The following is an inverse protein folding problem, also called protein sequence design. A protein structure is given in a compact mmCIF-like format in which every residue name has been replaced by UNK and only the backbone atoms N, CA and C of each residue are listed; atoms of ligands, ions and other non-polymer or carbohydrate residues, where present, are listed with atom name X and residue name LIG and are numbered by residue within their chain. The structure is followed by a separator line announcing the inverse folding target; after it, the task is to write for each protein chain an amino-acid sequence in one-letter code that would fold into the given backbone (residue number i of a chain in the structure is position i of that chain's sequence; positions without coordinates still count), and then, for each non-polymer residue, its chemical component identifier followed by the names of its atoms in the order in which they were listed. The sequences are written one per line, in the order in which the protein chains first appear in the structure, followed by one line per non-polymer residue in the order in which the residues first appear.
data_IF_727124064573
#
_entry.id   IF_727124064573
#
_cell.length_a   1.000
_cell.length_b   1.000
_cell.length_c   1.000
_cell.angle_alpha   90.00
_cell.angle_beta   90.00
_cell.angle_gamma   90.00
#
_symmetry.space_group_name_H-M   'P 1'
#
loop_
_entity.id
_entity.type
_entity.pdbx_description
1 polymer ?
#
# COMPACT_ATOMS: atom_id res chain seq x y z
N UNK A 1 -42.41 -19.29 7.21
CA UNK A 1 -41.09 -19.25 7.88
C UNK A 1 -40.99 -20.57 8.46
N UNK A 2 -39.68 -21.31 7.93
CA UNK A 2 -39.36 -22.63 7.89
C UNK A 2 -38.52 -22.83 9.18
N UNK A 3 -39.15 -24.26 10.56
CA UNK A 3 -39.09 -24.50 11.46
C UNK A 3 -37.19 -24.26 11.65
N UNK A 4 -36.35 -24.14 10.76
CA UNK A 4 -35.07 -23.85 10.62
C UNK A 4 -34.86 -22.17 11.03
N UNK A 5 -35.64 -21.69 10.88
CA UNK A 5 -35.68 -20.43 10.36
C UNK A 5 -36.16 -19.03 11.42
N UNK A 6 -36.97 -19.94 12.27
CA UNK A 6 -37.29 -19.42 13.83
C UNK A 6 -36.45 -20.35 14.75
N UNK A 7 -35.59 -21.25 14.76
CA UNK A 7 -34.22 -21.88 15.01
C UNK A 7 -33.45 -20.74 15.43
N UNK A 8 -32.84 -20.31 13.90
CA UNK A 8 -31.61 -19.46 14.02
C UNK A 8 -32.33 -18.08 14.36
N UNK A 9 -33.57 -17.71 14.36
CA UNK A 9 -34.05 -16.37 15.01
C UNK A 9 -33.67 -16.35 16.80
N UNK A 10 -34.29 -17.68 17.04
CA UNK A 10 -33.92 -18.00 18.81
C UNK A 10 -32.64 -18.01 19.29
N UNK A 11 -31.71 -18.68 18.27
CA UNK A 11 -30.27 -18.45 18.38
C UNK A 11 -29.48 -17.31 18.93
N UNK A 12 -29.99 -16.50 17.56
CA UNK A 12 -29.54 -15.22 17.43
C UNK A 12 -29.80 -14.39 18.46
N UNK A 13 -31.28 -14.34 19.05
CA UNK A 13 -31.69 -13.68 20.14
C UNK A 13 -30.94 -13.66 21.22
N UNK A 14 -30.89 -15.46 21.64
CA UNK A 14 -30.21 -15.91 23.03
C UNK A 14 -28.71 -15.69 22.71
N UNK A 15 -27.88 -15.13 22.15
CA UNK A 15 -26.71 -15.04 21.77
C UNK A 15 -26.50 -13.51 21.49
N UNK A 16 -27.63 -12.78 21.94
CA UNK A 16 -27.42 -11.37 21.60
C UNK A 16 -27.10 -10.50 20.23
N UNK A 17 -26.72 -11.26 19.15
CA UNK A 17 -26.40 -11.19 17.71
C UNK A 17 -27.55 -10.17 17.33
N UNK A 18 -28.26 -10.47 17.98
CA UNK A 18 -29.53 -9.26 17.08
C UNK A 18 -29.15 -7.51 17.84
N UNK A 19 -29.11 -7.33 19.01
CA UNK A 19 -28.76 -6.09 19.59
C UNK A 19 -27.54 -5.44 19.15
N UNK A 20 -26.16 -6.63 18.69
CA UNK A 20 -25.53 -6.27 17.84
C UNK A 20 -25.35 -6.03 16.49
N UNK A 21 -25.84 -6.61 15.46
CA UNK A 21 -26.42 -5.89 14.47
C UNK A 21 -26.97 -4.49 14.67
N UNK A 22 -27.91 -4.92 15.35
CA UNK A 22 -28.47 -2.91 15.44
C UNK A 22 -27.07 -2.17 15.86
N UNK A 23 -26.92 -2.57 17.18
CA UNK A 23 -26.11 -1.44 16.85
C UNK A 23 -24.69 -1.43 16.11
N UNK A 24 -24.15 -2.15 15.37
CA UNK A 24 -23.44 -1.89 14.12
C UNK A 24 -24.18 -0.76 13.09
N UNK A 25 -25.24 -1.61 13.00
CA UNK A 25 -26.35 -0.51 11.63
C UNK A 25 -26.36 0.76 12.22
N UNK A 26 -26.96 1.13 13.58
CA UNK A 26 -26.68 2.18 14.06
C UNK A 26 -25.11 2.95 14.30
N UNK A 27 -24.29 2.31 14.54
CA UNK A 27 -22.71 2.97 14.59
C UNK A 27 -22.44 3.46 12.71
N UNK A 28 -22.76 2.36 12.03
CA UNK A 28 -22.53 2.98 10.65
C UNK A 28 -23.31 4.11 10.03
N UNK A 29 -24.60 3.99 10.64
CA UNK A 29 -25.51 5.55 10.28
C UNK A 29 -24.86 6.82 10.66
N UNK A 30 -24.38 6.79 12.40
CA UNK A 30 -23.79 7.65 12.46
C UNK A 30 -22.55 8.40 12.14
N UNK A 31 -21.53 7.24 11.77
CA UNK A 31 -19.99 7.29 10.95
C UNK A 31 -20.69 8.32 9.59
N UNK A 32 -21.75 7.76 8.90
CA UNK A 32 -22.53 7.91 7.15
C UNK A 32 -22.53 9.48 7.62
N UNK A 33 -23.59 9.58 9.01
CA UNK A 33 -23.74 11.45 9.08
C UNK A 33 -22.66 11.87 8.85
N UNK A 34 -21.86 12.15 10.45
CA UNK A 34 -20.59 12.40 10.37
C UNK A 34 -19.84 12.71 9.23
N UNK A 35 -19.58 11.68 8.34
CA UNK A 35 -18.50 12.22 7.24
C UNK A 35 -19.23 12.55 6.16
N UNK A 36 -21.03 12.74 5.94
CA UNK A 36 -21.38 13.59 5.29
C UNK A 36 -21.43 14.61 5.77
N UNK A 37 -21.07 15.13 6.89
CA UNK A 37 -21.36 16.61 7.93
C UNK A 37 -19.37 17.05 7.31
N UNK A 38 -18.95 16.36 7.64
CA UNK A 38 -17.05 16.48 7.60
C UNK A 38 -16.99 17.14 5.63
N UNK A 39 -17.42 16.16 4.85
CA UNK A 39 -18.08 16.51 3.68
C UNK A 39 -17.86 18.26 3.15
N UNK A 40 -19.30 18.25 3.78
CA UNK A 40 -19.63 19.64 3.32
C UNK A 40 -19.33 20.85 4.04
N UNK A 41 -18.30 20.10 5.33
CA UNK A 41 -17.75 21.49 6.28
C UNK A 41 -16.34 21.64 5.69
N UNK A 42 -15.37 21.26 5.73
CA UNK A 42 -13.96 20.78 5.28
C UNK A 42 -14.12 19.98 3.80
N UNK A 43 -12.70 20.66 3.46
CA UNK A 43 -12.19 20.61 2.29
C UNK A 43 -10.78 19.87 2.61
N UNK A 44 -10.70 18.50 2.55
CA UNK A 44 -10.15 17.66 2.60
C UNK A 44 -8.38 18.42 2.33
N UNK A 45 -8.05 19.05 1.61
CA UNK A 45 -6.86 18.97 0.99
C UNK A 45 -6.64 20.33 1.55
N UNK A 46 -7.71 20.85 2.26
CA UNK A 46 -6.57 22.19 3.42
C UNK A 46 -6.55 21.66 5.10
N UNK A 47 -6.57 20.84 4.96
CA UNK A 47 -6.04 19.85 6.43
C UNK A 47 -4.41 19.86 6.42
N UNK A 48 -3.76 20.43 7.18
CA UNK A 48 -2.59 20.94 7.34
C UNK A 48 -1.64 19.91 7.85
N UNK A 49 -0.79 19.28 7.77
CA UNK A 49 0.17 18.51 8.37
C UNK A 49 -0.66 17.95 9.46
N UNK A 50 -0.16 16.69 10.08
CA UNK A 50 -0.39 16.60 11.94
C UNK A 50 0.16 17.58 12.86
N UNK A 51 -0.15 17.80 13.90
CA UNK A 51 0.59 18.37 14.41
C UNK A 51 0.44 17.69 15.78
N UNK A 52 0.34 16.06 15.89
CA UNK A 52 1.14 15.39 16.77
C UNK A 52 2.50 15.68 16.49
N UNK A 53 3.54 15.51 17.63
CA UNK A 53 4.98 15.88 17.09
C UNK A 53 5.70 14.18 16.88
N UNK A 54 5.38 13.24 17.29
CA UNK A 54 5.90 11.84 17.46
C UNK A 54 5.34 11.43 16.35
N UNK A 55 3.87 11.85 15.46
CA UNK A 55 3.53 11.35 14.24
C UNK A 55 4.37 11.96 13.44
N UNK A 56 4.84 13.25 13.63
CA UNK A 56 5.54 14.35 12.30
C UNK A 56 6.66 13.97 12.36
N UNK A 57 7.57 13.47 13.24
CA UNK A 57 8.79 13.16 13.04
C UNK A 57 9.09 11.64 12.34
N UNK A 58 8.38 11.33 12.81
CA UNK A 58 8.16 9.80 11.92
C UNK A 58 7.80 10.26 10.45
N UNK A 59 7.04 10.73 9.99
CA UNK A 59 6.59 11.16 9.18
C UNK A 59 7.98 11.98 7.78
N UNK A 60 9.29 12.29 8.83
CA UNK A 60 9.58 13.01 8.19
C UNK A 60 10.87 12.22 8.18
N UNK A 61 11.26 11.15 8.90
CA UNK A 61 11.98 10.18 9.00
C UNK A 61 11.86 9.15 7.33
N UNK A 62 10.36 8.98 7.50
CA UNK A 62 9.82 8.23 6.08
C UNK A 62 10.28 8.82 4.71
N UNK A 63 10.02 9.70 4.73
CA UNK A 63 10.08 10.76 3.48
C UNK A 63 12.01 11.04 3.53
N UNK A 64 12.86 10.42 4.27
CA UNK A 64 14.05 10.52 4.24
C UNK A 64 14.08 9.50 3.63
N UNK A 65 14.04 8.43 4.23
CA UNK A 65 13.80 6.82 3.87
C UNK A 65 13.36 6.68 2.19
N UNK A 66 12.28 7.15 1.61
CA UNK A 66 11.80 7.15 0.41
C UNK A 66 12.88 7.75 -0.22
N UNK A 67 13.34 8.98 -0.33
CA UNK A 67 14.12 9.64 -0.79
C UNK A 67 15.72 8.89 -0.92
N UNK A 68 16.22 8.21 -0.14
CA UNK A 68 17.02 7.09 0.34
C UNK A 68 16.99 6.00 -1.04
N UNK A 69 15.62 5.72 -0.81
CA UNK A 69 15.39 4.22 -1.49
C UNK A 69 15.17 5.13 -3.16
N UNK A 70 14.66 6.21 -3.56
CA UNK A 70 14.94 6.58 -5.03
C UNK A 70 16.26 6.86 -5.58
N UNK A 71 17.13 7.42 -4.77
CA UNK A 71 18.51 7.39 -5.20
C UNK A 71 19.26 6.27 -5.44
N UNK A 72 18.77 4.74 -4.49
CA UNK A 72 18.95 3.68 -5.25
C UNK A 72 18.50 3.03 -6.43
N UNK A 73 17.01 3.29 -6.79
CA UNK A 73 16.57 3.02 -7.70
C UNK A 73 17.07 3.88 -9.09
N UNK A 74 17.51 4.96 -9.15
CA UNK A 74 17.95 5.95 -9.82
C UNK A 74 19.61 5.53 -10.42
N UNK A 75 20.16 5.17 -8.98
CA UNK A 75 21.56 4.60 -9.38
C UNK A 75 21.22 2.71 -10.33
N UNK A 76 20.79 2.11 -9.93
CA UNK A 76 20.64 1.17 -10.76
C UNK A 76 19.42 0.58 -11.80
N UNK A 77 19.24 1.96 -12.02
CA UNK A 77 18.08 1.91 -12.97
C UNK A 77 16.75 1.18 -13.36
N UNK A 78 16.35 1.02 -11.76
CA UNK A 78 14.79 0.51 -11.28
C UNK A 78 13.77 1.19 -11.57
N UNK A 79 13.07 1.32 -11.47
CA UNK A 79 11.34 1.65 -11.91
C UNK A 79 10.38 1.43 -10.69
N UNK A 80 10.20 2.16 -10.41
CA UNK A 80 8.83 2.39 -9.20
C UNK A 80 7.70 3.39 -9.23
N UNK A 81 6.85 3.44 -8.52
CA UNK A 81 5.74 5.07 -8.68
C UNK A 81 5.70 4.83 -7.15
N UNK A 82 4.92 5.55 -6.73
CA UNK A 82 4.08 6.01 -5.82
C UNK A 82 2.73 5.47 -5.66
N UNK A 83 2.32 4.51 -4.68
CA UNK A 83 0.79 3.86 -4.53
C UNK A 83 0.23 4.10 -3.54
N UNK A 84 -0.86 3.52 -3.56
CA UNK A 84 -2.11 3.60 -2.23
C UNK A 84 -1.60 4.91 -1.36
N UNK A 85 -1.38 4.84 -0.11
CA UNK A 85 -2.00 6.11 0.59
C UNK A 85 -0.77 7.06 0.25
N UNK A 86 0.00 7.10 0.13
CA UNK A 86 1.39 7.44 -0.37
C UNK A 86 1.32 8.43 -1.40
N UNK A 87 0.23 7.90 -2.81
CA UNK A 87 0.11 8.95 -3.94
C UNK A 87 -0.98 9.94 -3.60
N UNK A 88 -1.91 9.01 -2.68
CA UNK A 88 -3.03 9.62 -2.31
C UNK A 88 -2.46 11.06 -1.83
N UNK A 89 -1.97 10.99 -0.40
CA UNK A 89 -1.28 12.03 -0.11
C UNK A 89 -0.12 13.00 -0.72
N UNK A 90 0.25 12.63 -2.04
CA UNK A 90 1.07 13.38 -3.48
C UNK A 90 0.70 14.45 -3.64
N UNK A 91 -0.77 13.44 -3.96
CA UNK A 91 -2.11 14.70 -4.69
C UNK A 91 -2.65 15.62 -4.04
N UNK A 92 -2.73 15.41 -2.62
CA UNK A 92 -3.64 16.21 -2.00
C UNK A 92 -2.95 16.80 -1.28
N UNK A 93 -2.04 16.37 -0.36
CA UNK A 93 -1.66 17.05 0.51
C UNK A 93 -0.40 17.29 0.23
N UNK A 94 0.58 17.06 -0.79
CA UNK A 94 1.90 17.34 -1.33
C UNK A 94 2.51 16.99 -0.65
N UNK A 95 2.25 15.62 0.39
CA UNK A 95 3.29 15.04 1.70
C UNK A 95 2.05 14.26 2.07
N UNK A 96 2.22 13.53 3.07
CA UNK A 96 1.86 12.69 4.19
C UNK A 96 0.12 13.01 4.12
N UNK A 97 -0.93 12.17 3.89
CA UNK A 97 -1.98 12.21 4.57
C UNK A 97 -1.87 12.41 6.16
N UNK A 98 -2.66 13.69 6.69
CA UNK A 98 -2.29 13.97 8.20
C UNK A 98 -2.37 13.23 9.50
N UNK A 99 -2.68 12.09 8.90
CA UNK A 99 -3.07 10.88 10.16
C UNK A 99 -2.14 9.46 9.52
N UNK A 100 -1.89 9.52 8.55
CA UNK A 100 -1.22 8.48 8.15
C UNK A 100 0.50 8.29 8.66
N UNK A 101 0.88 6.93 8.29
CA UNK A 101 2.10 6.58 9.37
C UNK A 101 2.90 5.25 8.31
N UNK A 102 2.45 4.94 7.28
CA UNK A 102 3.20 4.39 6.46
C UNK A 102 3.33 4.80 4.76
N UNK A 103 4.31 4.04 4.21
CA UNK A 103 4.84 4.67 2.68
C UNK A 103 4.41 3.04 1.80
N UNK A 104 4.46 3.92 0.18
CA UNK A 104 3.55 2.29 -0.18
C UNK A 104 4.60 3.02 -1.37
N UNK A 105 5.34 1.85 -1.85
CA UNK A 105 5.41 2.42 -3.60
C UNK A 105 5.26 1.07 -4.17
N UNK A 106 4.77 1.37 -5.61
CA UNK A 106 4.89 -0.05 -6.60
C UNK A 106 6.07 -0.04 -7.59
N UNK A 107 6.07 -1.32 -7.92
CA UNK A 107 7.76 -1.77 -8.66
C UNK A 107 7.28 -2.41 -9.95
N UNK A 108 7.74 -2.89 -11.10
CA UNK A 108 6.89 -3.78 -12.23
C UNK A 108 8.25 -4.83 -11.56
N UNK A 109 7.49 -5.76 -11.65
CA UNK A 109 8.12 -7.70 -11.10
C UNK A 109 9.45 -7.87 -11.52
N UNK A 110 9.91 -7.64 -13.18
CA UNK A 110 11.22 -7.71 -13.70
C UNK A 110 12.08 -6.61 -12.33
N UNK A 111 11.87 -5.73 -11.85
CA UNK A 111 12.39 -4.23 -11.19
C UNK A 111 12.58 -5.12 -9.86
N UNK A 112 11.42 -5.41 -8.86
CA UNK A 112 11.22 -5.80 -7.97
C UNK A 112 11.96 -7.23 -7.59
N UNK A 113 12.11 -8.30 -7.93
CA UNK A 113 13.08 -9.74 -8.34
C UNK A 113 14.45 -9.23 -8.46
N UNK A 114 15.07 -7.78 -8.73
CA UNK A 114 16.20 -7.42 -7.83
C UNK A 114 16.67 -6.90 -7.13
N UNK A 115 15.75 -6.38 -6.25
CA UNK A 115 15.56 -5.46 -5.20
C UNK A 115 16.01 -5.70 -4.12
N UNK A 116 15.89 -6.88 -3.92
CA UNK A 116 16.44 -7.75 -2.08
C UNK A 116 18.32 -8.02 -2.56
N UNK A 117 18.95 -8.12 -3.29
CA UNK A 117 20.08 -8.46 -3.68
C UNK A 117 20.75 -7.01 -3.87
N UNK A 118 20.22 -5.82 -4.41
CA UNK A 118 20.73 -4.90 -4.46
C UNK A 118 20.74 -4.26 -3.06
N UNK A 119 19.44 -4.10 -2.47
CA UNK A 119 19.30 -3.20 -0.75
C UNK A 119 20.27 -4.18 0.11
N UNK A 120 19.98 -5.46 -0.03
CA UNK A 120 21.48 -6.19 0.99
C UNK A 120 22.56 -5.60 0.79
N UNK A 121 23.28 -5.89 -0.92
CA UNK A 121 24.23 -4.88 -1.14
C UNK A 121 24.96 -3.51 -0.45
N UNK A 122 24.01 -2.72 -0.69
CA UNK A 122 23.83 -1.32 -0.89
C UNK A 122 23.96 -0.86 1.02
N UNK A 123 23.06 -1.71 1.82
CA UNK A 123 23.17 -0.77 3.31
C UNK A 123 22.93 -2.18 4.34
N UNK A 124 23.60 -3.78 4.06
CA UNK A 124 23.59 -4.55 5.09
C UNK A 124 24.95 -3.96 5.99
N UNK A 125 24.50 -4.18 7.15
CA UNK A 125 25.26 -3.79 8.24
C UNK A 125 25.18 -2.18 8.50
N UNK A 126 24.85 -1.11 7.66
CA UNK A 126 23.97 0.16 8.04
C UNK A 126 23.29 0.47 8.71
N UNK A 127 22.35 -0.54 9.63
CA UNK A 127 21.12 0.03 10.42
C UNK A 127 20.32 -0.41 9.69
N UNK A 128 20.23 -0.56 8.03
CA UNK A 128 18.53 -0.33 7.27
C UNK A 128 18.17 -2.40 7.47
N UNK A 129 17.03 -1.78 7.43
CA UNK A 129 16.19 -3.59 7.57
C UNK A 129 15.60 -3.71 6.31
N UNK A 130 16.09 -4.93 5.67
CA UNK A 130 15.61 -5.81 4.51
C UNK A 130 14.37 -6.65 4.54
N UNK A 131 12.99 -6.59 4.63
CA UNK A 131 12.09 -8.01 4.64
C UNK A 131 11.45 -8.48 3.51
N UNK A 132 11.14 -9.96 3.60
CA UNK A 132 10.64 -10.20 2.73
C UNK A 132 9.47 -10.94 2.96
N UNK A 133 8.87 -10.64 3.94
CA UNK A 133 7.54 -10.84 4.13
C UNK A 133 7.23 -12.36 3.84
N UNK A 134 7.31 -13.15 4.68
CA UNK A 134 6.81 -14.57 4.38
C UNK A 134 7.28 -15.25 3.17
N UNK A 135 7.35 -14.44 2.18
CA UNK A 135 7.59 -14.85 0.70
C UNK A 135 8.06 -13.69 -0.15
N UNK A 136 9.49 -14.21 -0.67
CA UNK A 136 10.01 -12.90 -1.82
C UNK A 136 9.25 -12.45 -3.07
N UNK A 137 7.95 -13.14 -3.14
CA UNK A 137 7.03 -12.73 -4.61
C UNK A 137 5.97 -12.10 -3.97
N UNK A 138 5.79 -11.32 -2.95
CA UNK A 138 4.57 -10.74 -2.02
C UNK A 138 4.52 -9.75 -1.66
N UNK A 139 5.35 -8.82 -1.08
CA UNK A 139 6.07 -7.61 -0.71
C UNK A 139 7.80 -7.96 -0.13
N UNK A 140 7.91 -6.67 -0.13
CA UNK A 140 9.51 -5.85 -0.02
C UNK A 140 9.22 -5.06 1.29
N UNK A 141 9.62 -5.08 2.67
CA UNK A 141 9.93 -3.89 3.04
C UNK A 141 11.49 -3.21 3.15
N UNK A 142 11.63 -2.32 3.56
CA UNK A 142 13.06 -1.42 3.25
C UNK A 142 12.93 -0.21 4.74
N UNK A 143 13.37 -0.77 5.19
CA UNK A 143 13.46 0.40 6.77
C UNK A 143 14.88 1.07 7.64
N UNK A 144 14.61 1.62 7.78
CA UNK A 144 15.32 2.02 9.17
C UNK A 144 15.75 1.62 10.66
N UNK A 145 16.23 1.16 11.13
CA UNK A 145 16.54 0.40 12.77
C UNK A 145 14.51 0.07 13.10
N UNK A 146 13.97 -0.71 11.49
CA UNK A 146 12.22 -0.68 11.87
C UNK A 146 11.80 -0.87 13.04
N UNK A 147 12.04 -2.27 13.95
CA UNK A 147 11.79 -2.75 15.02
C UNK A 147 12.14 -1.65 15.98
N UNK A 148 12.73 -0.46 16.18
CA UNK A 148 12.76 0.47 17.03
C UNK A 148 12.09 1.57 16.68
N UNK A 149 12.12 1.93 15.39
CA UNK A 149 11.64 3.53 14.70
C UNK A 149 10.54 3.55 14.33
N UNK A 150 10.06 2.46 14.22
CA UNK A 150 8.82 2.30 12.99
C UNK A 150 9.21 3.00 11.32
N UNK A 151 10.23 3.25 11.56
CA UNK A 151 10.64 4.05 9.69
C UNK A 151 10.59 2.52 8.76
N UNK A 152 9.73 2.86 8.04
CA UNK A 152 9.28 2.16 6.91
C UNK A 152 8.28 2.26 5.49
N UNK A 153 9.20 1.62 4.77
CA UNK A 153 8.67 1.82 3.37
C UNK A 153 7.88 0.11 2.41
N UNK A 154 6.74 -0.08 2.43
CA UNK A 154 6.60 -1.23 1.37
C UNK A 154 6.40 -1.17 0.29
N UNK A 155 6.98 -1.50 -0.54
CA UNK A 155 6.93 -2.43 -1.97
C UNK A 155 6.58 -3.16 -2.06
N UNK A 156 5.34 -2.91 -3.31
CA UNK A 156 4.37 -4.06 -3.84
C UNK A 156 5.19 -4.11 -5.21
N UNK A 157 5.18 -5.63 -5.87
CA UNK A 157 5.16 -6.19 -7.10
C UNK A 157 3.76 -5.70 -8.10
N UNK A 158 4.13 -5.52 -9.09
CA UNK A 158 3.35 -5.30 -10.35
C UNK A 158 3.32 -6.61 -10.80
N UNK A 159 2.61 -6.82 -11.95
CA UNK A 159 2.52 -8.10 -12.34
C UNK A 159 1.86 -7.53 -14.23
N UNK A 160 2.83 -8.06 -15.42
CA UNK A 160 2.15 -7.65 -16.55
C UNK A 160 1.32 -8.49 -16.94
N UNK A 161 0.30 -9.10 -17.80
CA UNK A 161 -0.45 -9.24 -18.59
C UNK A 161 -0.30 -8.93 -20.26
N UNK A 162 -0.09 -9.73 -20.94
CA UNK A 162 -0.23 -9.58 -22.20
C UNK A 162 -1.66 -9.76 -22.96
N UNK A 163 -2.40 -8.48 -24.14
CA UNK A 163 -3.82 -9.34 -23.85
C UNK A 163 -3.67 -8.84 -25.90
N UNK A 164 -4.59 -9.71 -26.52
CA UNK A 164 -5.07 -9.03 -27.96
C UNK A 164 -5.96 -8.29 -28.02
N UNK A 165 -6.61 -7.90 -26.52
CA UNK A 165 -7.96 -6.81 -26.69
C UNK A 165 -7.18 -6.52 -25.38
N UNK A 166 -7.80 -4.95 -25.65
CA UNK A 166 -8.44 -4.18 -23.80
C UNK A 166 -8.80 -4.67 -22.74
N UNK A 167 -8.22 -3.84 -21.84
CA UNK A 167 -8.85 -3.87 -20.40
C UNK A 167 -10.23 -4.50 -20.62
N UNK A 168 -10.93 -3.51 -20.78
CA UNK A 168 -12.36 -3.40 -20.82
C UNK A 168 -13.28 -4.63 -21.30
N UNK A 169 -12.62 -5.34 -22.30
CA UNK A 169 -13.08 -6.50 -23.01
C UNK A 169 -12.31 -7.89 -22.14
N UNK A 170 -11.86 -7.67 -21.23
CA UNK A 170 -11.18 -9.50 -20.54
C UNK A 170 -10.61 -9.06 -19.34
N UNK A 171 -11.47 -8.04 -18.25
CA UNK A 171 -11.44 -7.73 -17.26
C UNK A 171 -11.90 -8.67 -16.15
N UNK A 172 -13.16 -8.97 -16.60
CA UNK A 172 -13.61 -10.34 -15.76
C UNK A 172 -12.59 -11.53 -15.73
N UNK A 173 -12.20 -11.82 -16.81
CA UNK A 173 -11.50 -13.26 -17.47
C UNK A 173 -10.25 -12.79 -16.24
N UNK A 174 -9.81 -11.96 -16.24
CA UNK A 174 -8.25 -11.65 -15.96
C UNK A 174 -8.45 -11.84 -14.42
N UNK A 175 -9.64 -11.20 -13.98
CA UNK A 175 -10.37 -11.61 -12.73
C UNK A 175 -10.78 -12.73 -11.96
N UNK A 176 -11.05 -13.84 -12.79
CA UNK A 176 -11.21 -15.37 -12.95
C UNK A 176 -9.88 -15.90 -12.84
N UNK A 177 -8.62 -15.71 -13.61
CA UNK A 177 -7.29 -16.00 -13.32
C UNK A 177 -6.40 -15.50 -12.53
N UNK A 178 -6.86 -14.28 -11.99
CA UNK A 178 -6.20 -13.59 -10.67
C UNK A 178 -6.74 -14.71 -8.93
N UNK A 179 -8.36 -15.06 -9.15
CA UNK A 179 -8.78 -15.61 -7.92
C UNK A 179 -8.04 -17.17 -8.25
N UNK A 180 -8.24 -17.78 -9.27
CA UNK A 180 -7.22 -19.13 -9.43
C UNK A 180 -5.92 -19.10 -8.84
N UNK A 181 -5.00 -18.25 -9.24
CA UNK A 181 -3.77 -17.93 -9.51
C UNK A 181 -3.79 -17.62 -7.88
N UNK A 182 -4.80 -17.17 -6.75
CA UNK A 182 -4.80 -16.29 -5.02
C UNK A 182 -5.28 -17.78 -4.44
N UNK A 183 -5.51 -18.51 -5.19
CA UNK A 183 -6.28 -19.99 -4.19
C UNK A 183 -5.05 -20.91 -4.32
N UNK A 184 -4.27 -21.05 -5.47
CA UNK A 184 -3.15 -21.86 -5.68
C UNK A 184 -1.92 -21.40 -4.51
N UNK A 185 -2.03 -19.90 -4.97
CA UNK A 185 -0.49 -19.23 -3.94
C UNK A 185 -1.05 -19.67 -2.60
N UNK A 186 -2.49 -19.52 -2.00
CA UNK A 186 -2.58 -19.55 -0.15
C UNK A 186 -2.59 -21.24 0.04
N UNK A 187 -2.68 -22.21 -1.15
CA UNK A 187 -2.06 -23.35 -0.42
C UNK A 187 -0.57 -24.12 -0.37
N UNK A 188 -0.16 -23.57 -1.38
CA UNK A 188 1.26 -23.40 -1.83
C UNK A 188 2.56 -22.87 -1.19
N UNK A 189 1.76 -21.47 -0.03
CA UNK A 189 2.58 -20.17 0.01
C UNK A 189 3.63 -20.53 1.19
N UNK A 190 3.68 -21.62 1.57
CA UNK A 190 4.89 -22.57 2.26
C UNK A 190 5.81 -23.17 2.10
N UNK A 191 5.55 -22.98 0.78
CA UNK A 191 7.32 -22.98 -0.39
C UNK A 191 7.72 -22.06 -0.70
N UNK A 192 8.45 -21.29 0.02
CA UNK A 192 9.65 -20.27 0.22
C UNK A 192 10.22 -20.21 -1.03
N UNK A 193 9.97 -20.37 -2.46
CA UNK A 193 10.36 -20.51 -3.29
C UNK A 193 10.24 -19.61 -4.45
N UNK A 194 10.86 -18.27 -4.61
CA UNK A 194 10.53 -17.26 -5.49
C UNK A 194 10.15 -17.71 -6.71
N UNK A 195 11.34 -18.67 -7.03
CA UNK A 195 11.66 -19.05 -8.83
C UNK A 195 10.59 -19.99 -8.65
N UNK A 196 10.20 -20.65 -8.42
CA UNK A 196 8.48 -21.44 -8.38
C UNK A 196 7.45 -20.88 -8.75
N UNK A 197 7.06 -19.55 -7.78
CA UNK A 197 6.39 -19.11 -8.03
C UNK A 197 6.22 -18.04 -9.44
N UNK A 198 7.19 -17.15 -9.75
CA UNK A 198 7.76 -16.76 -10.77
C UNK A 198 7.48 -17.83 -11.83
N UNK A 199 7.98 -19.00 -11.91
CA UNK A 199 7.34 -19.64 -13.44
C UNK A 199 5.95 -20.40 -13.40
N UNK A 200 5.19 -20.06 -11.90
CA UNK A 200 3.58 -20.52 -12.00
C UNK A 200 2.86 -19.22 -12.38
N UNK A 201 3.36 -17.95 -12.42
CA UNK A 201 3.16 -17.02 -13.05
C UNK A 201 3.07 -17.11 -14.61
N UNK A 202 4.38 -17.10 -15.15
CA UNK A 202 4.64 -17.08 -16.32
C UNK A 202 3.61 -18.33 -16.97
N UNK A 203 3.20 -19.52 -16.51
CA UNK A 203 2.33 -20.76 -17.22
C UNK A 203 0.73 -20.15 -17.03
N UNK A 204 0.75 -18.98 -16.18
CA UNK A 204 -0.83 -18.92 -15.93
C UNK A 204 -0.97 -17.38 -16.64
N UNK A 205 -0.36 -16.16 -16.85
CA UNK A 205 -0.52 -15.49 -16.98
C UNK A 205 0.26 -14.70 -18.69
N UNK A 206 0.81 -15.87 -19.17
CA UNK A 206 1.18 -15.30 -20.45
C UNK A 206 0.63 -15.73 -21.46
N UNK A 207 0.26 -14.56 -22.49
CA UNK A 207 -0.71 -14.24 -23.65
C UNK A 207 0.26 -13.86 -24.41
N UNK A 208 -0.22 -13.76 -25.96
CA UNK A 208 0.19 -12.58 -26.75
C UNK A 208 -0.63 -11.76 -27.08
N UNK A 209 -0.17 -10.44 -27.17
CA UNK A 209 -0.77 -9.61 -27.85
C UNK A 209 -0.26 -8.47 -27.70
N UNK A 210 -0.60 -6.92 -28.06
CA UNK A 210 -0.36 -5.65 -28.04
C UNK A 210 -0.80 -5.07 -26.97
N UNK A 211 -1.91 -5.51 -26.42
CA UNK A 211 -2.31 -4.27 -25.23
C UNK A 211 -1.57 -5.35 -23.63
N UNK A 212 -0.76 -4.04 -23.14
CA UNK A 212 -0.14 -4.54 -22.05
C UNK A 212 -0.50 -4.04 -20.58
N UNK A 213 -1.73 -4.94 -20.00
CA UNK A 213 -2.41 -4.67 -18.57
C UNK A 213 -1.55 -4.81 -17.72
N UNK A 214 -1.73 -4.25 -16.39
CA UNK A 214 -0.75 -4.16 -15.23
C UNK A 214 -1.56 -4.30 -14.40
N UNK A 215 -1.08 -5.47 -13.01
CA UNK A 215 -2.07 -5.31 -12.07
C UNK A 215 -1.33 -5.95 -10.72
N UNK A 216 -1.77 -4.99 -10.08
CA UNK A 216 -1.19 -5.36 -8.39
C UNK A 216 -2.09 -6.29 -7.67
N UNK A 217 -1.03 -6.81 -6.81
CA UNK A 217 -1.86 -8.08 -5.72
C UNK A 217 -1.89 -9.70 -6.02
N UNK A 218 -1.33 -9.76 -7.05
CA UNK A 218 -1.42 -11.06 -7.60
C UNK A 218 -1.17 -12.40 -5.97
N UNK A 219 -0.25 -12.22 -5.18
CA UNK A 219 -0.20 -12.79 -3.78
C UNK A 219 -1.16 -12.37 -2.82
N UNK A 220 -1.74 -11.65 -3.01
CA UNK A 220 -2.30 -10.97 -1.41
C UNK A 220 -3.69 -10.81 -1.85
N UNK A 221 -4.66 -11.23 -1.38
CA UNK A 221 -6.37 -11.73 -1.52
C UNK A 221 -6.61 -10.43 -0.99
N UNK A 222 -6.32 -9.63 0.11
CA UNK A 222 -7.12 -8.55 0.51
C UNK A 222 -7.10 -7.43 -0.62
N UNK A 223 -6.25 -7.59 -1.35
CA UNK A 223 -6.31 -6.11 -2.03
C UNK A 223 -7.38 -6.60 -3.14
N UNK A 224 -8.31 -5.40 -4.19
CA UNK A 224 -9.29 -5.74 -4.80
C UNK A 224 -8.41 -5.31 -6.13
N UNK A 225 -9.11 -6.13 -7.39
CA UNK A 225 -8.35 -6.29 -8.66
C UNK A 225 -8.38 -4.95 -8.94
N UNK A 226 -6.67 -4.41 -8.60
CA UNK A 226 -6.41 -3.20 -9.41
C UNK A 226 -5.66 -3.79 -10.64
N UNK A 227 -5.89 -3.42 -11.47
CA UNK A 227 -6.01 -3.55 -13.15
C UNK A 227 -5.91 -2.01 -13.76
N UNK A 228 -5.00 -2.12 -14.55
CA UNK A 228 -4.49 -0.60 -15.36
C UNK A 228 -3.83 -1.22 -16.58
N UNK A 229 -4.02 -0.35 -17.86
CA UNK A 229 -3.63 -0.60 -19.04
C UNK A 229 -1.99 0.08 -18.48
N UNK A 230 -1.26 -0.20 -19.22
CA UNK A 230 0.17 0.29 -19.18
C UNK A 230 0.26 2.05 -19.56
N UNK A 231 -0.49 2.48 -20.90
CA UNK A 231 -0.90 4.01 -20.71
C UNK A 231 -1.32 4.35 -19.63
N UNK A 232 -1.94 4.12 -18.79
CA UNK A 232 -2.64 4.76 -17.70
C UNK A 232 -1.22 4.87 -16.32
N UNK A 233 -0.32 4.17 -16.96
CA UNK A 233 0.81 4.11 -15.69
C UNK A 233 2.54 4.98 -16.71
N UNK A 234 2.69 4.56 -17.74
CA UNK A 234 3.62 4.84 -18.31
C UNK A 234 3.21 6.00 -19.54
N UNK A 235 4.08 6.86 -19.94
CA UNK A 235 5.29 7.38 -19.08
C UNK A 235 5.00 7.70 -17.82
N UNK A 236 5.43 7.59 -16.49
CA UNK A 236 5.80 8.10 -15.47
C UNK A 236 5.83 9.66 -15.23
N UNK A 237 5.24 10.21 -14.43
CA UNK A 237 5.05 11.57 -13.89
C UNK A 237 5.42 11.76 -13.02
N UNK A 238 6.00 12.90 -12.22
CA UNK A 238 6.36 13.18 -11.03
C UNK A 238 5.59 14.39 -10.03
N UNK A 239 5.39 14.14 -8.78
CA UNK A 239 4.72 15.12 -7.90
C UNK A 239 5.49 15.64 -6.77
N UNK A 240 5.37 16.34 -6.12
CA UNK A 240 6.24 16.84 -5.17
C UNK A 240 5.41 15.67 -3.72
N UNK A 241 6.61 15.43 -3.17
CA UNK A 241 5.73 14.86 -1.47
C UNK A 241 6.98 15.25 -0.59
N UNK A 242 6.59 15.53 0.36
CA UNK A 242 7.33 16.09 1.59
C UNK A 242 8.81 16.79 1.15
N UNK A 243 8.78 18.15 0.39
CA UNK A 243 10.16 18.59 -0.22
C UNK A 243 11.13 17.74 -1.73
N UNK A 244 10.45 16.86 -1.79
CA UNK A 244 11.33 15.70 -2.68
C UNK A 244 9.87 15.61 -3.87
N UNK A 245 10.62 15.29 -5.16
CA UNK A 245 10.48 15.12 -6.18
C UNK A 245 10.28 13.53 -6.59
N UNK A 246 8.99 12.78 -6.91
CA UNK A 246 8.62 11.04 -6.67
C UNK A 246 8.47 10.63 -8.24
N UNK A 247 8.46 9.90 -8.95
CA UNK A 247 7.64 9.11 -9.86
C UNK A 247 6.39 8.96 -9.42
N UNK A 248 5.37 9.35 -10.31
CA UNK A 248 3.84 8.74 -10.12
C UNK A 248 3.35 8.30 -11.15
N UNK A 249 2.13 7.32 -11.37
CA UNK A 249 1.44 7.08 -12.21
C UNK A 249 0.90 8.52 -13.50
N UNK A 250 1.56 8.16 -14.68
CA UNK A 250 0.67 9.47 -15.95
C UNK A 250 -0.66 9.70 -15.62
N UNK A 251 -1.68 9.07 -15.10
CA UNK A 251 -2.82 9.28 -15.02
C UNK A 251 -3.41 8.95 -13.58
N UNK A 252 -2.52 9.67 -12.53
CA UNK A 252 -2.57 9.43 -11.04
C UNK A 252 -4.26 9.61 -10.83
N UNK A 253 -4.82 10.36 -11.14
CA UNK A 253 -6.33 10.46 -11.11
C UNK A 253 -7.02 8.84 -10.91
N UNK A 254 -6.70 8.35 -12.32
CA UNK A 254 -7.67 7.42 -12.61
C UNK A 254 -7.04 6.56 -11.73
N UNK A 255 -6.02 6.05 -11.86
CA UNK A 255 -5.13 5.15 -10.69
C UNK A 255 -6.10 5.58 -9.22
N UNK A 256 -6.01 6.68 -8.76
CA UNK A 256 -6.78 6.87 -7.74
C UNK A 256 -8.24 6.28 -7.19
N UNK A 257 -9.18 6.58 -8.69
CA UNK A 257 -10.50 6.60 -8.38
C UNK A 257 -10.75 4.99 -8.75
N UNK A 258 -9.74 4.09 -9.11
CA UNK A 258 -9.87 2.95 -9.02
C UNK A 258 -9.64 2.58 -7.51
N UNK A 259 -8.46 2.96 -6.70
CA UNK A 259 -8.00 2.50 -5.76
C UNK A 259 -9.30 2.40 -4.37
N UNK A 260 -9.28 3.87 -4.37
CA UNK A 260 -10.32 5.17 -3.38
C UNK A 260 -11.77 5.36 -3.50
N UNK A 261 -12.19 5.09 -5.21
CA UNK A 261 -13.36 5.96 -5.52
C UNK A 261 -13.28 7.52 -5.78
N UNK A 262 -14.17 7.73 -4.54
CA UNK A 262 -13.80 9.00 -4.54
C UNK A 262 -13.42 9.79 -3.99
N UNK A 263 -11.71 9.80 -3.88
CA UNK A 263 -10.42 9.94 -2.80
C UNK A 263 -10.02 11.30 -2.74
N UNK A 264 -11.09 12.44 -3.44
CA UNK A 264 -11.31 13.75 -2.98
C UNK A 264 -12.42 14.10 -1.58
N UNK A 265 -12.55 13.38 -1.30
CA UNK A 265 -13.31 13.35 -0.01
C UNK A 265 -12.85 12.34 1.13
N UNK A 266 -13.46 12.69 2.39
CA UNK A 266 -13.55 12.34 3.71
C UNK A 266 -14.25 10.45 3.09
N UNK A 267 -13.58 9.23 3.50
CA UNK A 267 -13.94 8.13 2.78
C UNK A 267 -15.69 7.94 4.12
N UNK A 268 -16.47 7.02 3.17
CA UNK A 268 -17.94 6.54 4.05
C UNK A 268 -17.79 5.80 5.21
N UNK A 269 -16.67 4.77 5.11
CA UNK A 269 -16.32 4.09 6.08
C UNK A 269 -15.79 4.55 7.38
N UNK A 270 -15.02 5.59 7.26
CA UNK A 270 -14.25 6.31 8.66
C UNK A 270 -12.82 6.21 8.11
N UNK A 271 -12.24 7.30 9.10
CA UNK A 271 -10.74 7.49 8.48
C UNK A 271 -10.45 5.80 9.49
N UNK A 272 -9.53 5.25 8.71
CA UNK A 272 -8.94 3.91 9.51
C UNK A 272 -7.29 4.81 9.94
N UNK A 273 -7.15 4.40 11.15
CA UNK A 273 -5.69 4.82 11.63
C UNK A 273 -5.20 3.15 11.43
N UNK A 274 -4.18 3.28 11.09
CA UNK A 274 -3.46 2.20 10.88
C UNK A 274 -2.70 1.49 12.39
N UNK A 275 -3.67 1.11 13.11
CA UNK A 275 -3.23 0.41 14.42
C UNK A 275 -3.98 0.50 15.37
N UNK A 276 -5.60 0.39 15.11
CA UNK A 276 -6.01 0.31 16.12
C UNK A 276 -6.18 -0.68 17.60
N UNK A 277 -5.18 -1.55 16.79
CA UNK A 277 -4.90 -2.68 17.89
C UNK A 277 -3.85 -2.66 18.91
N UNK A 278 -2.81 -1.74 17.91
CA UNK A 278 -1.81 -2.13 18.62
C UNK A 278 -0.67 -0.52 19.11
N UNK A 279 -1.64 0.35 18.86
CA UNK A 279 -1.26 1.80 19.16
C UNK A 279 -0.88 2.10 17.97
N UNK A 280 -0.82 3.26 17.72
CA UNK A 280 -0.25 4.05 16.47
C UNK A 280 1.75 4.18 16.67
N UNK A 281 2.05 2.99 15.39
CA UNK A 281 3.81 2.74 14.71
C UNK A 281 4.72 3.96 15.57
N UNK A 282 3.68 5.55 15.15
CA UNK A 282 4.41 6.43 16.12
C UNK A 282 5.23 6.54 17.48
N UNK A 283 4.36 5.73 17.68
CA UNK A 283 4.35 5.38 19.15
C UNK A 283 5.50 4.58 19.88
N UNK A 284 5.91 3.42 18.69
CA UNK A 284 7.16 2.59 18.69
C UNK A 284 8.09 3.46 19.67
N UNK A 285 9.10 4.18 18.87
CA UNK A 285 10.34 4.97 18.84
C UNK A 285 10.28 5.73 20.43
N UNK A 286 9.01 6.00 21.39
CA UNK A 286 8.97 6.72 22.00
C UNK A 286 9.07 5.69 22.93
N UNK A 287 8.25 4.46 22.83
CA UNK A 287 8.59 3.29 24.02
C UNK A 287 9.31 2.46 23.77
N UNK A 288 10.02 2.42 22.81
CA UNK A 288 11.72 2.65 23.07
C UNK A 288 12.99 2.95 23.47
N UNK A 289 12.28 4.36 23.77
CA UNK A 289 13.68 5.47 24.36
C UNK A 289 14.27 5.73 23.06
N UNK A 290 13.67 5.22 21.74
CA UNK A 290 14.55 6.23 20.74
C UNK A 290 14.31 7.61 20.65
N UNK A 291 15.55 8.04 20.30
CA UNK A 291 15.51 9.66 19.95
C UNK A 291 14.99 9.59 18.35
N UNK A 292 14.13 10.00 17.86
CA UNK A 292 13.98 9.86 16.32
C UNK A 292 14.57 11.53 15.84
N UNK A 293 14.98 12.53 16.75
CA UNK A 293 15.67 13.75 15.61
C UNK A 293 16.93 12.96 15.44
N UNK A 294 17.63 12.44 16.57
CA UNK A 294 18.87 11.12 16.14
C UNK A 294 18.57 10.55 14.70
N UNK A 295 17.27 9.79 14.07
CA UNK A 295 16.71 8.73 13.78
C UNK A 295 16.99 9.76 12.37
N UNK A 296 16.37 10.90 12.40
CA UNK A 296 15.63 11.89 11.02
C UNK A 296 17.62 12.27 10.95
N UNK A 297 18.86 13.15 11.60
CA UNK A 297 19.70 13.50 11.22
C UNK A 297 21.10 11.99 10.67
N UNK A 298 20.52 10.87 10.99
CA UNK A 298 21.23 9.85 10.80
C UNK A 298 21.19 9.87 9.02
N UNK A 299 19.66 9.85 8.72
CA UNK A 299 19.03 9.25 7.57
C UNK A 299 19.27 10.69 6.56
N UNK A 300 19.29 11.99 6.68
CA UNK A 300 20.01 13.18 6.19
C UNK A 300 21.22 12.84 5.88
N UNK A 301 22.40 12.59 6.50
CA UNK A 301 23.32 12.07 6.58
C UNK A 301 23.57 11.24 5.20
N UNK A 302 22.85 9.85 5.75
CA UNK A 302 22.90 9.20 4.40
C UNK A 302 22.71 9.78 3.08
N UNK A 303 21.62 10.44 3.45
CA UNK A 303 20.77 11.18 2.04
C UNK A 303 22.06 11.94 0.85
N UNK A 304 22.86 12.66 2.22
CA UNK A 304 23.75 13.54 1.38
C UNK A 304 24.98 12.32 1.09
N UNK A 305 24.89 11.60 1.72
CA UNK A 305 26.44 11.14 1.45
C UNK A 305 26.23 9.51 0.03
N UNK A 306 25.03 9.36 0.16
CA UNK A 306 24.68 8.61 -1.10
C UNK A 306 24.58 9.18 -2.03
N UNK A 307 25.89 8.85 -3.16
CA UNK A 307 26.02 9.18 -4.32
C UNK A 307 25.39 8.67 -6.01
#
# INVERSE_FOLDING_TARGET
MSILSKLRQHVRLLLGITDLEEMVSVMKERVNTLTYLLNESIDITSIPPTRNPDLRIMQQCDALLLAIFDKVCKKHGLIYWLTYGTLLGAVRHKGFIPWDDDMDVAMPREHFDKLIPILKSEFEEKGFTISDFDSPSYLIGFGYQHLKTGTWLDIFPVDTYTSSQELSQVEEQLKSKIDEYRLFYNKEKDIHDATYFDLQRKERFVTNGDFKILYHGLEYGWAEYLLYEERDIFPLSSLEFENYKFPVPHHSDLYLKRIFGNYMSFPNNGILLHDLGRGPLHTWAKNNGIQMNEVKADLEKYLSDYA
#
